data_IF_501445782955
#
_entry.id   IF_501445782955
#
_cell.length_a   1.000
_cell.length_b   1.000
_cell.length_c   1.000
_cell.angle_alpha   90.00
_cell.angle_beta   90.00
_cell.angle_gamma   90.00
#
_symmetry.space_group_name_H-M   'P 1'
#
loop_
_entity.id
_entity.type
_entity.pdbx_description
1 polymer ?
#
# COMPACT_ATOMS: atom_id res chain seq x y z
N UNK A 1 -1.88 2.89 33.30
CA UNK A 1 -3.31 2.23 33.29
C UNK A 1 -4.01 3.24 34.00
N UNK A 2 -3.88 3.54 35.25
CA UNK A 2 -4.42 4.09 36.34
C UNK A 2 -5.22 5.74 36.07
N UNK A 3 -4.05 6.27 35.60
CA UNK A 3 -4.52 8.05 35.21
C UNK A 3 -5.49 7.88 33.95
N UNK A 4 -5.30 7.02 33.21
CA UNK A 4 -6.51 6.57 31.93
C UNK A 4 -7.79 6.64 32.68
N UNK A 5 -7.91 5.72 33.57
CA UNK A 5 -9.26 5.38 34.28
C UNK A 5 -9.53 6.50 35.19
N UNK A 6 -8.96 7.34 35.52
CA UNK A 6 -9.05 8.40 36.43
C UNK A 6 -9.35 9.23 35.33
N UNK A 7 -8.73 9.62 34.31
CA UNK A 7 -9.25 10.77 33.13
C UNK A 7 -10.74 10.72 32.47
N UNK A 8 -10.62 9.26 32.30
CA UNK A 8 -12.17 8.92 32.03
C UNK A 8 -12.89 8.74 32.64
N UNK A 9 -12.66 8.55 33.96
CA UNK A 9 -13.96 8.87 34.91
C UNK A 9 -14.55 10.14 35.02
N UNK A 10 -13.25 11.10 35.34
CA UNK A 10 -13.55 12.12 35.75
C UNK A 10 -14.57 13.08 34.35
N UNK A 11 -13.52 12.71 33.43
CA UNK A 11 -14.46 13.17 32.00
C UNK A 11 -16.03 12.87 31.89
N UNK A 12 -16.10 11.55 31.97
CA UNK A 12 -17.39 10.43 32.54
C UNK A 12 -18.78 11.61 33.38
N UNK A 13 -17.78 11.52 34.53
CA UNK A 13 -18.58 12.52 35.77
C UNK A 13 -19.23 14.02 35.26
N UNK A 14 -18.14 14.75 34.42
CA UNK A 14 -18.30 15.89 34.19
C UNK A 14 -19.50 16.36 32.98
N UNK A 15 -20.02 14.94 32.47
CA UNK A 15 -21.12 14.86 31.75
C UNK A 15 -22.41 14.55 32.22
N UNK A 16 -23.31 15.10 32.21
CA UNK A 16 -24.75 14.23 32.60
C UNK A 16 -25.06 14.04 31.47
N UNK A 17 -24.82 13.57 30.25
CA UNK A 17 -25.01 12.79 29.10
C UNK A 17 -25.25 11.58 29.15
N UNK A 18 -26.64 11.29 28.45
CA UNK A 18 -26.91 9.49 28.64
C UNK A 18 -25.15 9.04 27.51
N UNK A 19 -25.61 7.41 28.61
CA UNK A 19 -23.88 7.16 28.58
C UNK A 19 -23.55 6.53 26.99
N UNK A 20 -24.74 6.13 25.90
CA UNK A 20 -24.88 6.43 24.56
C UNK A 20 -23.83 7.59 23.88
N UNK A 21 -23.99 8.80 24.35
CA UNK A 21 -22.83 10.10 23.78
C UNK A 21 -21.95 9.51 24.17
N UNK A 22 -21.39 9.50 25.51
CA UNK A 22 -19.55 9.14 26.60
C UNK A 22 -19.14 8.17 24.98
N UNK A 23 -19.65 7.23 24.72
CA UNK A 23 -19.36 5.82 23.85
C UNK A 23 -19.19 6.71 22.46
N UNK A 24 -19.85 7.29 22.11
CA UNK A 24 -19.94 7.66 20.37
C UNK A 24 -18.61 8.95 20.30
N UNK A 25 -18.36 9.66 21.70
CA UNK A 25 -17.72 10.85 21.79
C UNK A 25 -16.15 10.10 21.91
N UNK A 26 -16.34 8.85 22.29
CA UNK A 26 -14.91 8.10 22.67
C UNK A 26 -14.60 7.50 21.35
N UNK A 27 -15.61 7.11 20.95
CA UNK A 27 -15.10 6.05 19.55
C UNK A 27 -14.73 7.43 18.15
N UNK A 28 -16.01 8.61 18.51
CA UNK A 28 -15.02 9.32 17.20
C UNK A 28 -14.14 9.63 17.54
N UNK A 29 -13.33 9.75 18.51
CA UNK A 29 -11.58 10.14 18.81
C UNK A 29 -10.89 8.95 17.87
N UNK A 30 -11.78 7.30 18.08
CA UNK A 30 -10.60 6.19 18.06
C UNK A 30 -11.24 6.11 16.23
N UNK A 31 -12.34 6.37 15.69
CA UNK A 31 -12.41 5.55 14.53
C UNK A 31 -13.66 6.23 14.49
N UNK A 32 -13.65 7.59 12.45
CA UNK A 32 -15.03 7.74 12.47
C UNK A 32 -15.82 7.02 12.17
N UNK A 33 -15.79 5.65 11.61
CA UNK A 33 -17.17 5.07 11.00
C UNK A 33 -17.43 3.59 11.74
N UNK A 34 -17.47 4.04 13.28
CA UNK A 34 -18.19 3.12 14.17
C UNK A 34 -19.23 3.81 15.14
N UNK A 35 -20.60 3.56 15.77
CA UNK A 35 -21.49 4.38 16.17
C UNK A 35 -21.73 3.24 16.74
N UNK A 36 -22.02 3.66 18.52
CA UNK A 36 -22.58 2.96 19.47
C UNK A 36 -24.29 3.24 19.83
N UNK A 37 -24.73 2.13 20.02
CA UNK A 37 -26.13 2.13 20.17
C UNK A 37 -26.47 1.43 21.60
N UNK A 38 -27.87 1.85 22.13
CA UNK A 38 -28.61 1.16 23.16
C UNK A 38 -29.64 0.60 22.63
N UNK A 39 -29.52 -0.59 22.75
CA UNK A 39 -31.21 -1.31 22.42
C UNK A 39 -32.03 -1.08 23.48
N UNK A 40 -33.04 -1.80 23.74
CA UNK A 40 -34.54 -1.75 24.27
C UNK A 40 -34.18 -2.75 25.70
N UNK A 41 -33.52 -3.90 25.62
CA UNK A 41 -33.03 -4.37 26.37
C UNK A 41 -31.81 -3.63 27.27
N UNK A 42 -31.34 -2.25 27.00
CA UNK A 42 -30.16 -1.75 28.02
C UNK A 42 -28.67 -2.29 27.33
N UNK A 43 -28.48 -2.74 25.97
CA UNK A 43 -27.28 -3.62 25.97
C UNK A 43 -26.38 -2.31 25.17
N UNK A 44 -25.65 -2.06 25.22
CA UNK A 44 -24.90 -1.54 24.02
C UNK A 44 -23.67 -2.59 23.21
N UNK A 45 -24.15 -1.81 22.16
CA UNK A 45 -23.49 -2.43 21.10
C UNK A 45 -22.83 -1.69 19.90
N UNK A 46 -21.67 -1.96 18.75
CA UNK A 46 -21.36 -0.91 17.69
C UNK A 46 -21.77 -1.41 16.46
N UNK A 47 -21.92 -0.33 15.85
CA UNK A 47 -22.66 -0.52 14.35
C UNK A 47 -21.26 -0.13 13.57
N UNK A 48 -21.13 -0.47 12.35
CA UNK A 48 -19.96 0.49 11.51
C UNK A 48 -20.81 0.95 10.01
N UNK A 49 -20.41 1.55 9.57
CA UNK A 49 -20.97 2.91 8.74
C UNK A 49 -20.20 2.79 7.58
N UNK A 50 -20.56 2.50 5.88
CA UNK A 50 -19.85 2.87 5.47
C UNK A 50 -19.02 3.75 4.84
N UNK A 51 -19.64 5.00 5.35
CA UNK A 51 -18.49 6.43 5.13
C UNK A 51 -19.05 7.13 6.85
N UNK A 52 -17.80 8.04 7.19
CA UNK A 52 -17.50 8.67 8.02
C UNK A 52 -18.65 9.58 8.43
N UNK A 53 -18.78 10.57 6.87
CA UNK A 53 -20.24 11.44 7.12
C UNK A 53 -21.75 10.88 7.95
N UNK A 54 -21.85 9.88 6.92
CA UNK A 54 -23.22 8.77 7.73
C UNK A 54 -22.70 8.34 8.84
N UNK A 55 -22.05 8.01 9.32
CA UNK A 55 -21.19 7.65 10.66
C UNK A 55 -21.49 8.80 12.12
N UNK A 56 -21.31 9.85 11.13
CA UNK A 56 -20.89 11.36 12.28
C UNK A 56 -22.87 11.55 12.25
N UNK A 57 -23.49 11.63 11.33
CA UNK A 57 -25.09 11.85 11.17
C UNK A 57 -25.66 10.55 12.17
N UNK A 58 -25.06 9.49 11.95
CA UNK A 58 -25.69 8.60 12.85
C UNK A 58 -25.61 8.49 14.21
N UNK A 59 -24.06 8.74 14.94
CA UNK A 59 -24.08 9.14 16.26
C UNK A 59 -24.85 10.12 17.04
N UNK A 60 -25.35 11.44 16.46
CA UNK A 60 -25.79 12.37 16.24
C UNK A 60 -27.07 11.97 16.56
N UNK A 61 -27.81 11.51 15.98
CA UNK A 61 -29.45 10.50 16.24
C UNK A 61 -29.24 9.85 16.99
N UNK A 62 -28.26 8.88 17.34
CA UNK A 62 -28.02 7.69 18.34
C UNK A 62 -28.01 8.88 20.01
N UNK A 63 -27.48 9.71 19.85
CA UNK A 63 -27.43 10.59 20.95
C UNK A 63 -28.35 11.18 21.40
N UNK A 64 -29.23 11.60 20.03
CA UNK A 64 -30.65 12.56 20.73
C UNK A 64 -31.41 11.44 21.32
N UNK A 65 -31.51 10.15 20.55
CA UNK A 65 -32.31 9.00 20.79
C UNK A 65 -32.29 8.69 21.97
N UNK A 66 -30.51 8.34 22.88
CA UNK A 66 -30.98 7.85 24.08
C UNK A 66 -31.16 9.31 25.15
N UNK A 67 -30.86 10.66 24.62
CA UNK A 67 -31.21 11.66 25.54
C UNK A 67 -32.24 11.54 26.06
N UNK A 68 -33.38 11.41 25.58
CA UNK A 68 -34.91 10.55 25.54
C UNK A 68 -35.29 9.68 26.59
N UNK A 69 -34.36 9.05 26.72
CA UNK A 69 -34.43 7.07 27.73
C UNK A 69 -34.83 7.85 29.15
N UNK A 70 -35.78 7.42 29.54
CA UNK A 70 -35.86 7.78 31.21
C UNK A 70 -35.38 6.32 31.87
N UNK A 71 -35.05 5.37 31.19
CA UNK A 71 -34.36 4.36 31.93
C UNK A 71 -33.43 4.16 33.00
N UNK A 72 -33.51 3.86 34.27
CA UNK A 72 -32.87 3.31 35.13
C UNK A 72 -31.31 3.24 34.65
N UNK A 73 -30.39 3.54 34.62
CA UNK A 73 -28.91 3.21 34.14
C UNK A 73 -28.53 2.66 35.18
N UNK A 74 -28.35 1.36 35.11
CA UNK A 74 -27.21 0.40 36.27
C UNK A 74 -25.96 0.53 35.80
N UNK A 75 -25.58 0.70 37.06
CA UNK A 75 -23.96 0.56 36.73
C UNK A 75 -22.94 -0.40 36.14
N UNK A 76 -23.61 -1.53 36.34
CA UNK A 76 -23.08 -2.57 35.81
C UNK A 76 -23.20 -2.71 34.18
N UNK A 77 -23.99 -2.27 33.78
CA UNK A 77 -23.94 -1.76 32.16
C UNK A 77 -23.49 -0.76 31.63
N UNK A 78 -22.65 0.11 32.52
CA UNK A 78 -21.62 0.64 31.50
C UNK A 78 -20.47 -0.10 31.86
N UNK A 79 -20.40 -0.56 32.91
CA UNK A 79 -18.89 -1.50 32.72
C UNK A 79 -18.33 -2.47 31.50
N UNK A 80 -19.90 -2.88 31.54
CA UNK A 80 -19.75 -4.22 30.67
C UNK A 80 -19.63 -3.62 29.00
N UNK A 81 -20.20 -2.19 28.34
CA UNK A 81 -19.82 -1.24 27.75
C UNK A 81 -18.61 -1.41 27.35
N UNK A 82 -18.18 -0.58 28.63
CA UNK A 82 -16.80 -0.24 28.46
C UNK A 82 -15.20 -1.53 27.79
N UNK A 83 -16.14 -2.33 28.56
CA UNK A 83 -15.28 -3.48 28.16
C UNK A 83 -15.11 -3.69 26.92
N UNK A 84 -16.56 -4.24 26.09
CA UNK A 84 -16.74 -4.17 25.23
C UNK A 84 -16.05 -3.05 23.95
N UNK A 85 -16.37 -1.81 24.41
CA UNK A 85 -15.66 -0.52 23.56
C UNK A 85 -14.18 -0.98 23.53
N UNK A 86 -13.42 -1.29 24.67
CA UNK A 86 -11.84 -1.41 24.52
C UNK A 86 -11.41 -2.70 23.98
N UNK A 87 -12.46 -4.31 23.86
CA UNK A 87 -11.97 -5.36 22.64
C UNK A 87 -12.17 -5.21 21.45
N UNK A 88 -13.16 -4.07 21.09
CA UNK A 88 -13.75 -3.71 19.93
C UNK A 88 -12.75 -2.91 19.19
N UNK A 89 -12.02 -1.96 19.93
CA UNK A 89 -10.82 -0.99 19.81
C UNK A 89 -9.26 -2.15 19.13
N UNK A 90 -9.53 -2.55 20.40
CA UNK A 90 -8.16 -3.65 19.99
C UNK A 90 -8.45 -4.77 18.55
N UNK A 91 -9.60 -5.12 18.62
CA UNK A 91 -9.50 -5.79 17.23
C UNK A 91 -9.46 -4.85 15.65
N UNK A 92 -9.73 -3.68 16.25
CA UNK A 92 -9.62 -2.91 15.08
C UNK A 92 -8.22 -2.60 14.79
N UNK A 93 -7.47 -2.00 16.07
CA UNK A 93 -5.66 -1.80 16.18
C UNK A 93 -5.26 -3.21 14.86
N UNK A 94 -5.80 -4.53 15.26
CA UNK A 94 -4.72 -5.46 14.89
C UNK A 94 -5.17 -5.94 13.53
N UNK A 95 -6.50 -5.40 13.39
CA UNK A 95 -6.79 -5.40 11.26
C UNK A 95 -6.16 -4.86 11.32
N UNK A 96 -5.94 -3.19 11.30
CA UNK A 96 -4.88 -2.06 10.90
C UNK A 96 -3.45 -2.40 11.06
N UNK A 97 -3.04 -3.38 11.47
CA UNK A 97 -2.04 -3.16 11.60
C UNK A 97 -1.45 -4.76 10.57
N UNK A 98 -2.68 -5.65 10.31
CA UNK A 98 -2.54 -6.66 9.39
C UNK A 98 -2.37 -5.92 8.00
N UNK A 99 -3.42 -5.48 7.50
CA UNK A 99 -3.62 -4.49 6.26
C UNK A 99 -2.25 -3.82 6.15
N UNK A 100 -1.61 -3.04 6.96
CA UNK A 100 -0.48 -2.59 6.65
C UNK A 100 0.77 -3.12 6.57
N UNK A 101 0.90 -4.15 7.30
CA UNK A 101 1.51 -5.58 6.83
C UNK A 101 1.54 -5.95 5.26
N UNK A 102 0.16 -6.32 4.92
CA UNK A 102 -0.31 -6.86 4.10
C UNK A 102 0.27 -6.20 2.84
N UNK A 103 0.07 -4.78 3.13
CA UNK A 103 0.76 -3.73 2.02
C UNK A 103 1.95 -3.74 1.64
N UNK A 104 2.65 -4.11 2.91
CA UNK A 104 4.21 -3.25 2.56
C UNK A 104 4.75 -5.13 2.01
N UNK A 105 4.47 -5.91 2.39
CA UNK A 105 4.85 -7.22 1.47
C UNK A 105 4.21 -7.11 0.00
N UNK A 106 3.04 -6.64 -0.70
CA UNK A 106 2.52 -6.39 -1.39
C UNK A 106 3.73 -5.96 -2.49
N UNK A 107 4.31 -4.62 -1.79
CA UNK A 107 4.95 -3.31 -2.59
C UNK A 107 6.22 -4.15 -2.73
N UNK A 108 6.79 -4.83 -1.31
CA UNK A 108 8.55 -5.46 -2.06
C UNK A 108 8.16 -6.57 -3.08
N UNK A 109 6.84 -7.03 -2.90
CA UNK A 109 6.63 -8.23 -3.69
C UNK A 109 6.56 -7.83 -5.67
N UNK A 110 6.30 -6.77 -5.78
CA UNK A 110 5.80 -5.45 -6.92
C UNK A 110 7.37 -5.46 -7.35
N UNK A 111 8.63 -4.54 -5.96
CA UNK A 111 9.53 -4.37 -6.65
C UNK A 111 10.27 -5.15 -7.14
N UNK A 112 10.29 -6.67 -6.46
CA UNK A 112 10.79 -7.76 -6.65
C UNK A 112 10.85 -8.28 -8.13
N UNK A 113 9.32 -7.92 -8.97
CA UNK A 113 8.80 -8.56 -9.65
C UNK A 113 9.30 -7.28 -11.07
N UNK A 114 9.09 -6.27 -10.24
CA UNK A 114 9.77 -5.12 -11.49
C UNK A 114 11.62 -5.05 -11.61
N UNK A 115 12.29 -5.31 -10.90
CA UNK A 115 13.37 -5.59 -10.87
C UNK A 115 13.76 -6.48 -11.54
N UNK A 116 13.24 -8.11 -11.62
CA UNK A 116 13.15 -9.12 -12.37
C UNK A 116 13.29 -8.74 -13.50
N UNK A 117 12.26 -8.36 -13.92
CA UNK A 117 11.35 -8.07 -15.14
C UNK A 117 12.74 -7.18 -15.95
N UNK A 118 12.91 -5.94 -15.27
CA UNK A 118 14.26 -5.09 -15.95
C UNK A 118 15.45 -5.29 -16.38
N UNK A 119 15.53 -6.59 -15.12
CA UNK A 119 16.85 -7.27 -15.45
C UNK A 119 17.04 -8.41 -16.76
N UNK A 120 16.02 -8.96 -16.88
CA UNK A 120 15.77 -9.81 -18.17
C UNK A 120 15.65 -9.14 -19.11
N UNK A 121 14.96 -8.05 -19.32
CA UNK A 121 15.08 -6.98 -20.55
C UNK A 121 16.63 -6.56 -20.68
N UNK A 122 17.54 -6.03 -19.40
CA UNK A 122 19.26 -5.56 -19.56
C UNK A 122 19.74 -6.79 -20.39
N UNK A 123 19.38 -7.79 -19.72
CA UNK A 123 19.90 -9.27 -20.19
C UNK A 123 19.56 -9.22 -22.07
N UNK A 124 18.77 -9.53 -22.16
CA UNK A 124 18.20 -9.86 -23.65
C UNK A 124 18.90 -8.63 -24.41
N UNK A 125 18.71 -7.25 -24.03
CA UNK A 125 19.50 -6.09 -25.08
C UNK A 125 20.92 -6.52 -25.28
N UNK A 126 21.66 -6.82 -23.72
CA UNK A 126 23.21 -6.88 -23.89
C UNK A 126 23.44 -7.93 -24.66
N UNK A 127 22.21 -9.35 -24.75
CA UNK A 127 22.87 -10.18 -25.99
C UNK A 127 22.53 -9.78 -27.32
N UNK A 128 21.86 -9.55 -27.91
CA UNK A 128 21.78 -9.27 -28.60
C UNK A 128 22.50 -8.32 -29.68
N UNK A 129 22.99 -7.07 -28.79
CA UNK A 129 24.32 -6.52 -29.02
C UNK A 129 25.60 -7.18 -29.35
N UNK A 130 25.76 -8.44 -28.40
CA UNK A 130 26.77 -8.94 -28.28
C UNK A 130 26.51 -9.89 -29.50
N UNK A 131 25.74 -10.40 -29.90
CA UNK A 131 24.78 -11.25 -31.18
C UNK A 131 25.06 -10.66 -32.36
N UNK A 132 24.92 -9.48 -32.55
CA UNK A 132 25.28 -8.20 -33.62
C UNK A 132 26.15 -8.05 -33.72
N UNK A 133 27.60 -7.84 -32.57
CA UNK A 133 28.62 -7.65 -32.69
C UNK A 133 29.49 -8.95 -33.57
N UNK A 134 29.21 -9.92 -33.00
CA UNK A 134 29.56 -11.15 -33.28
C UNK A 134 29.55 -11.78 -35.00
N UNK A 135 28.35 -10.92 -35.48
CA UNK A 135 27.97 -11.25 -36.85
C UNK A 135 28.65 -10.07 -37.39
N UNK A 136 28.54 -9.04 -37.17
CA UNK A 136 29.40 -7.85 -37.79
C UNK A 136 31.18 -8.07 -38.04
N UNK A 137 31.84 -8.78 -36.76
CA UNK A 137 33.08 -9.02 -37.00
C UNK A 137 33.13 -10.39 -37.63
N UNK A 138 32.47 -11.39 -37.93
CA UNK A 138 32.43 -12.42 -39.18
C UNK A 138 32.53 -12.44 -40.59
N UNK A 139 30.98 -10.88 -40.53
CA UNK A 139 31.12 -10.32 -42.27
C UNK A 139 32.35 -9.37 -42.43
N UNK A 140 33.36 -8.61 -41.20
CA UNK A 140 34.02 -8.17 -41.80
C UNK A 140 35.55 -8.92 -41.70
N UNK A 141 35.25 -10.07 -41.63
CA UNK A 141 36.59 -10.78 -41.30
C UNK A 141 36.55 -11.79 -43.22
N UNK A 142 35.34 -12.60 -43.41
CA UNK A 142 35.02 -12.99 -44.43
C UNK A 142 35.26 -11.63 -45.59
N UNK A 143 34.86 -10.67 -45.94
CA UNK A 143 34.99 -9.41 -46.85
C UNK A 143 36.45 -9.35 -46.71
N UNK A 144 37.59 -9.15 -45.73
CA UNK A 144 38.85 -9.01 -45.86
C UNK A 144 39.40 -10.44 -46.68
N UNK A 145 39.10 -11.53 -46.26
CA UNK A 145 39.93 -12.45 -46.90
C UNK A 145 39.02 -12.29 -48.26
N UNK A 146 38.20 -12.28 -48.78
CA UNK A 146 38.12 -11.94 -49.79
C UNK A 146 38.58 -11.15 -50.63
N UNK A 147 38.63 -9.69 -49.95
CA UNK A 147 39.33 -8.69 -50.71
C UNK A 147 40.87 -8.80 -51.00
N UNK A 148 41.92 -10.21 -50.67
CA UNK A 148 43.27 -10.91 -51.08
C UNK A 148 43.19 -10.94 -52.22
N UNK A 149 43.58 -9.12 -53.39
CA UNK A 149 44.48 -9.78 -54.89
C UNK A 149 43.60 -8.67 -55.71
N UNK A 150 42.87 -7.82 -55.76
CA UNK A 150 42.46 -7.19 -56.39
C UNK A 150 41.50 -5.63 -56.39
N UNK A 151 42.38 -4.78 -57.17
CA UNK A 151 42.25 -3.63 -57.13
C UNK A 151 41.04 -1.89 -57.06
N UNK A 152 40.02 -2.31 -58.15
CA UNK A 152 39.31 -1.29 -58.16
C UNK A 152 37.82 -1.96 -57.63
N UNK A 153 37.68 -2.47 -57.66
CA UNK A 153 36.78 -3.33 -56.97
C UNK A 153 36.42 -3.19 -55.25
N UNK A 154 38.22 -2.74 -54.67
CA UNK A 154 38.46 -2.75 -53.42
C UNK A 154 37.88 -1.22 -52.61
N UNK A 155 37.75 -0.44 -53.24
CA UNK A 155 37.43 1.30 -52.70
C UNK A 155 35.74 1.12 -52.27
N UNK A 156 35.22 0.37 -52.94
CA UNK A 156 33.54 0.58 -52.36
C UNK A 156 32.99 -0.85 -51.30
N UNK A 157 34.19 -1.64 -51.32
CA UNK A 157 33.86 -2.70 -50.10
C UNK A 157 34.84 -2.40 -48.91
N UNK A 158 35.49 -1.27 -49.10
CA UNK A 158 36.62 -0.82 -47.91
C UNK A 158 35.64 0.12 -47.28
N UNK A 159 34.87 0.89 -47.95
CA UNK A 159 34.03 1.70 -47.34
C UNK A 159 32.81 1.37 -46.83
N UNK A 160 32.60 -0.41 -47.32
CA UNK A 160 31.11 -0.93 -46.01
C UNK A 160 32.04 -1.72 -44.89
N UNK A 161 33.28 -2.14 -45.27
CA UNK A 161 33.86 -2.10 -44.17
C UNK A 161 34.69 -1.60 -42.80
N UNK A 162 34.60 0.03 -43.48
CA UNK A 162 35.03 1.07 -42.36
C UNK A 162 33.55 1.31 -41.82
N UNK A 163 32.59 1.69 -42.55
CA UNK A 163 31.52 1.36 -42.00
C UNK A 163 31.21 0.39 -40.96
N UNK A 164 31.16 -0.83 -40.93
CA UNK A 164 30.87 -1.96 -40.21
C UNK A 164 31.70 -1.96 -39.26
N UNK A 165 33.23 -1.52 -39.34
CA UNK A 165 34.69 -1.39 -38.19
C UNK A 165 34.06 0.11 -36.96
N UNK A 166 33.21 0.91 -37.59
CA UNK A 166 32.71 1.73 -36.93
C UNK A 166 31.63 1.41 -35.80
N UNK A 167 30.67 0.55 -36.72
CA UNK A 167 29.50 0.58 -35.96
C UNK A 167 29.82 -0.53 -35.04
N UNK A 168 30.85 -1.54 -34.57
CA UNK A 168 31.56 -2.46 -33.60
C UNK A 168 31.67 -1.80 -32.74
N UNK A 169 33.07 -0.20 -32.85
CA UNK A 169 33.35 0.46 -32.09
C UNK A 169 32.05 1.58 -31.57
N UNK A 170 31.30 2.00 -32.11
CA UNK A 170 30.26 2.59 -31.34
C UNK A 170 29.33 2.42 -30.46
N UNK A 171 28.94 0.95 -30.53
CA UNK A 171 28.80 -0.39 -30.00
C UNK A 171 29.11 -0.90 -28.57
N UNK A 172 30.02 0.20 -28.32
CA UNK A 172 31.56 0.22 -27.44
C UNK A 172 32.00 -0.79 -26.74
N UNK A 173 33.31 -1.70 -27.43
CA UNK A 173 34.42 -1.75 -26.86
C UNK A 173 35.47 -1.69 -27.33
N UNK A 174 36.37 -0.99 -26.88
CA UNK A 174 38.08 -0.77 -26.51
C UNK A 174 38.22 -2.34 -26.42
N UNK A 175 38.62 -3.16 -27.00
CA UNK A 175 39.12 -4.60 -26.38
C UNK A 175 40.32 -4.67 -25.56
#
# INVERSE_FOLDING_TARGET
MDDFNIWVRERMAAYNNNYVQTLNTWQAFCNDTTVWQRNDKGHYYPLECDDPTTCKLARQAADQRNARSNAEEKLGEHTDALVELMRYNKEIEEQQEEIKRNREELEIRNARKEAAQKGLATKRRNKEKRDEQKRLTEHICAELESLKGHDEQQNERLAGLQRDVLRVHVLGLDV
#
